data_IF_553360561628
#
_entry.id   IF_553360561628
#
_cell.length_a   1.000
_cell.length_b   1.000
_cell.length_c   1.000
_cell.angle_alpha   90.00
_cell.angle_beta   90.00
_cell.angle_gamma   90.00
#
_symmetry.space_group_name_H-M   'P 1'
#
loop_
_entity.id
_entity.type
_entity.pdbx_description
1 polymer ?
#
# COMPACT_ATOMS: atom_id res chain seq x y z
N UNK A 1 -4.43 16.68 -1.24
CA UNK A 1 -5.45 16.07 -0.03
C UNK A 1 -4.81 14.35 0.26
N UNK A 2 -4.38 14.86 1.67
CA UNK A 2 -4.51 13.21 2.27
C UNK A 2 -5.43 12.39 2.35
N UNK A 3 -5.25 11.06 1.38
CA UNK A 3 -5.96 10.31 1.54
C UNK A 3 -5.69 9.10 2.08
N UNK A 4 -6.61 7.98 3.25
CA UNK A 4 -6.16 7.85 3.59
C UNK A 4 -7.21 5.95 3.93
N UNK A 5 -6.43 4.55 3.93
CA UNK A 5 -7.71 3.50 3.78
C UNK A 5 -7.26 3.15 5.22
N UNK A 6 -8.09 2.48 5.75
CA UNK A 6 -7.76 1.27 6.98
C UNK A 6 -7.81 -0.10 6.48
N UNK A 7 -6.68 -0.52 7.17
CA UNK A 7 -6.62 -2.01 6.74
C UNK A 7 -7.06 -2.74 8.30
N UNK A 8 -8.00 -3.66 8.08
CA UNK A 8 -8.70 -4.31 9.29
C UNK A 8 -7.72 -6.14 9.02
N UNK A 9 -6.85 -6.43 10.32
CA UNK A 9 -6.28 -7.57 10.62
C UNK A 9 -6.39 -8.27 10.97
N UNK A 10 -6.72 -9.34 11.24
CA UNK A 10 -7.01 -10.85 12.18
C UNK A 10 -6.72 -11.09 13.25
N UNK A 11 -5.49 -9.64 13.64
CA UNK A 11 -5.08 -10.39 15.28
C UNK A 11 -5.61 -9.21 15.78
N UNK A 12 -6.86 -9.60 16.80
CA UNK A 12 -7.29 -8.89 17.79
C UNK A 12 -6.70 -7.88 18.62
N UNK A 13 -7.12 -6.79 18.62
CA UNK A 13 -6.88 -5.47 19.32
C UNK A 13 -6.80 -3.86 18.54
N UNK A 14 -6.28 -4.11 17.22
CA UNK A 14 -6.19 -2.83 16.74
C UNK A 14 -7.78 -2.55 15.95
N UNK A 15 -8.36 -1.14 15.89
CA UNK A 15 -9.41 -0.38 15.67
C UNK A 15 -9.35 -0.45 13.82
N UNK A 16 -8.05 -1.35 13.40
CA UNK A 16 -7.79 -0.64 11.80
C UNK A 16 -6.68 -0.20 11.98
N UNK A 17 -5.50 -0.75 10.88
CA UNK A 17 -4.49 0.23 10.90
C UNK A 17 -4.56 1.62 9.65
N UNK A 18 -5.05 2.51 9.94
CA UNK A 18 -4.83 3.57 9.55
C UNK A 18 -3.46 3.84 8.55
N UNK A 19 -3.19 3.80 7.05
CA UNK A 19 -2.40 4.15 6.43
C UNK A 19 -3.28 5.53 5.47
N UNK A 20 -1.89 6.35 5.25
CA UNK A 20 -1.99 7.75 4.98
C UNK A 20 -1.71 7.12 3.53
N UNK A 21 -1.89 7.78 2.30
CA UNK A 21 -1.02 7.27 0.80
C UNK A 21 -1.71 9.04 -0.03
N UNK A 22 -0.45 8.77 -0.83
CA UNK A 22 -0.24 10.02 -1.58
C UNK A 22 -0.49 9.12 -3.53
N UNK A 23 -1.01 9.58 -4.51
CA UNK A 23 -0.80 9.61 -5.64
C UNK A 23 0.03 10.46 -6.30
N UNK A 24 0.81 9.78 -6.96
CA UNK A 24 1.38 10.90 -8.08
C UNK A 24 1.58 10.15 -9.80
N UNK A 25 1.25 10.88 -10.58
CA UNK A 25 1.21 10.39 -12.22
C UNK A 25 2.11 10.95 -12.69
N UNK A 26 3.57 10.61 -13.03
CA UNK A 26 4.22 10.92 -14.49
C UNK A 26 4.32 10.38 -15.32
N UNK A 27 3.51 10.58 -16.34
CA UNK A 27 3.56 10.11 -18.10
C UNK A 27 2.84 8.62 -17.45
N UNK A 28 3.24 7.54 -17.94
CA UNK A 28 3.27 6.23 -17.84
C UNK A 28 3.19 5.92 -16.63
N UNK A 29 4.18 6.23 -15.44
CA UNK A 29 4.75 5.53 -14.06
C UNK A 29 3.67 6.39 -13.14
N UNK A 30 2.90 5.39 -12.42
CA UNK A 30 1.98 5.76 -11.27
C UNK A 30 3.03 5.28 -9.92
N UNK A 31 3.01 6.66 -9.18
CA UNK A 31 3.54 5.92 -7.81
C UNK A 31 2.51 6.46 -6.52
N UNK A 32 2.63 5.11 -5.94
CA UNK A 32 1.89 5.82 -4.76
C UNK A 32 2.30 5.52 -3.41
N UNK A 33 2.57 6.46 -2.80
CA UNK A 33 3.27 6.59 -1.51
C UNK A 33 2.57 6.62 -0.37
N UNK A 34 2.82 5.66 0.61
CA UNK A 34 2.42 5.16 1.73
C UNK A 34 3.02 5.23 3.37
N UNK A 35 2.41 5.63 3.91
CA UNK A 35 2.98 6.29 5.35
C UNK A 35 1.98 5.29 6.54
N UNK A 36 1.94 5.25 7.50
CA UNK A 36 1.45 4.56 8.32
C UNK A 36 1.36 5.31 9.52
N UNK A 37 0.63 5.91 10.08
CA UNK A 37 0.16 6.42 11.31
C UNK A 37 1.26 6.00 12.85
N UNK A 38 2.14 7.21 13.20
CA UNK A 38 2.94 6.34 13.81
C UNK A 38 2.42 6.00 15.72
N UNK A 39 1.06 7.07 15.81
CA UNK A 39 0.72 6.93 16.90
C UNK A 39 -0.39 5.80 17.57
N UNK A 40 -0.39 5.07 16.41
CA UNK A 40 -1.31 3.89 16.43
C UNK A 40 -0.39 2.16 17.22
N UNK A 41 -1.49 1.41 17.56
CA UNK A 41 -0.77 0.15 17.83
C UNK A 41 -0.58 -0.54 16.79
N UNK A 42 0.78 -0.99 16.53
CA UNK A 42 1.56 -1.27 15.55
C UNK A 42 2.01 -3.00 15.49
N UNK A 43 1.55 -4.12 14.85
CA UNK A 43 1.97 -5.34 15.16
C UNK A 43 3.03 -5.28 14.80
N UNK A 44 4.29 -6.21 15.53
CA UNK A 44 5.28 -6.39 16.01
C UNK A 44 6.13 -6.40 14.36
N UNK A 45 5.04 -7.30 13.93
CA UNK A 45 5.72 -7.79 12.25
C UNK A 45 5.51 -6.84 11.30
N UNK A 46 4.67 -5.52 11.60
CA UNK A 46 4.66 -4.57 10.55
C UNK A 46 5.69 -3.35 11.10
N UNK A 47 7.22 -3.78 11.00
CA UNK A 47 8.32 -2.96 11.32
C UNK A 47 8.51 -1.61 10.18
N UNK A 48 7.73 -1.44 9.20
CA UNK A 48 7.54 0.01 8.11
C UNK A 48 6.90 0.95 8.73
N UNK A 49 7.35 1.71 8.37
CA UNK A 49 6.59 3.24 8.35
C UNK A 49 6.11 4.08 7.41
N UNK A 50 7.01 3.96 6.07
CA UNK A 50 6.90 4.26 4.81
C UNK A 50 6.97 3.37 3.86
N UNK A 51 6.60 3.01 2.61
CA UNK A 51 6.27 2.36 1.45
C UNK A 51 6.06 3.09 0.32
N UNK A 52 6.29 2.56 -0.81
CA UNK A 52 5.82 2.96 -1.80
C UNK A 52 5.54 2.33 -2.81
N UNK A 53 4.82 2.30 -3.76
CA UNK A 53 4.29 1.49 -4.80
C UNK A 53 4.40 1.93 -6.12
N UNK A 54 5.28 1.49 -6.94
CA UNK A 54 5.51 1.94 -8.63
C UNK A 54 4.67 1.12 -9.10
N UNK A 55 4.05 1.82 -10.38
CA UNK A 55 2.82 0.86 -11.47
C UNK A 55 3.53 1.72 -11.96
N UNK A 56 3.11 0.64 -13.33
CA UNK A 56 3.44 1.03 -14.84
C UNK A 56 2.24 1.03 -15.50
N UNK A 57 1.30 2.39 -15.88
CA UNK A 57 -0.28 2.19 -16.41
C UNK A 57 0.50 1.74 -18.23
N UNK A 58 -0.33 0.71 -18.24
CA UNK A 58 0.02 0.09 -19.67
C UNK A 58 -1.51 -0.03 -20.51
N UNK A 59 -2.32 0.60 -21.52
CA UNK A 59 -3.50 0.10 -21.96
C UNK A 59 -4.45 0.53 -21.01
N UNK A 60 -4.12 1.41 -19.99
CA UNK A 60 -5.25 1.25 -18.75
C UNK A 60 -5.27 0.51 -17.94
N UNK A 61 -4.68 0.03 -17.90
CA UNK A 61 -4.19 -1.04 -16.73
C UNK A 61 -3.22 -0.69 -15.76
N UNK A 62 -2.91 -1.14 -14.61
CA UNK A 62 -1.35 -0.24 -13.76
C UNK A 62 -1.59 -1.70 -13.27
N UNK A 63 0.26 -2.19 -13.63
CA UNK A 63 0.84 -3.66 -13.50
C UNK A 63 1.72 -2.80 -12.51
N UNK A 64 1.77 -3.45 -11.33
CA UNK A 64 3.08 -2.73 -10.08
C UNK A 64 4.25 -3.75 -10.67
N UNK A 65 5.31 -2.44 -10.55
CA UNK A 65 6.79 -3.20 -10.57
C UNK A 65 7.17 -3.63 -9.87
N UNK A 66 7.75 -5.20 -9.80
CA UNK A 66 8.57 -5.39 -8.68
C UNK A 66 9.49 -4.86 -8.67
N UNK A 67 9.60 -4.34 -6.77
CA UNK A 67 11.07 -4.30 -6.35
C UNK A 67 11.52 -4.88 -5.18
N UNK A 68 12.65 -5.65 -5.81
CA UNK A 68 13.10 -6.95 -5.27
C UNK A 68 13.27 -6.81 -3.45
N UNK A 69 13.66 -5.10 -3.65
CA UNK A 69 14.43 -4.75 -2.04
C UNK A 69 12.42 -4.52 -1.05
N UNK A 70 11.73 -5.10 -1.78
CA UNK A 70 10.38 -5.08 -0.65
C UNK A 70 9.71 -6.38 -0.50
N UNK A 71 10.66 -6.88 -1.20
CA UNK A 71 10.90 -8.89 -1.01
C UNK A 71 11.72 -9.26 0.45
N UNK A 72 12.55 -8.66 0.66
CA UNK A 72 13.44 -9.40 1.93
C UNK A 72 12.69 -8.77 3.26
N UNK A 73 11.12 -8.94 3.14
CA UNK A 73 10.30 -8.68 4.33
C UNK A 73 9.61 -9.69 4.79
N UNK A 74 9.22 -9.60 5.73
CA UNK A 74 8.30 -10.77 6.29
C UNK A 74 7.23 -11.27 5.47
N UNK A 75 6.57 -12.43 5.49
CA UNK A 75 5.75 -12.70 4.68
C UNK A 75 4.05 -11.49 5.20
N UNK A 76 4.28 -11.77 6.32
CA UNK A 76 2.91 -11.02 6.46
C UNK A 76 3.03 -9.47 6.07
N UNK A 77 3.84 -8.56 5.93
CA UNK A 77 4.24 -7.56 5.48
C UNK A 77 4.30 -7.26 4.46
N UNK A 78 4.57 -8.41 3.49
CA UNK A 78 4.20 -8.63 2.01
C UNK A 78 2.82 -8.76 1.62
N UNK A 79 1.72 -9.54 2.02
CA UNK A 79 0.26 -9.76 2.24
C UNK A 79 -0.09 -8.21 2.72
N UNK A 80 0.32 -7.93 4.07
CA UNK A 80 -0.25 -6.31 4.18
C UNK A 80 -0.02 -5.34 2.93
N UNK A 81 1.50 -5.27 1.96
CA UNK A 81 1.43 -4.12 1.72
C UNK A 81 0.19 -4.60 0.19
N UNK A 82 0.48 -5.99 -0.12
CA UNK A 82 -0.68 -6.50 -1.39
C UNK A 82 -1.99 -6.16 -1.01
N UNK A 83 -2.49 -6.28 0.28
CA UNK A 83 -3.59 -5.60 0.58
C UNK A 83 -4.14 -3.88 0.62
N UNK A 84 -3.26 -3.91 1.03
CA UNK A 84 -2.97 -1.75 0.60
C UNK A 84 -3.29 -1.74 -0.41
N UNK A 85 -2.27 -1.97 -1.19
CA UNK A 85 -2.18 -1.99 -2.89
C UNK A 85 -3.74 -1.91 -3.81
N UNK A 86 -4.26 -3.39 -3.35
CA UNK A 86 -5.74 -3.69 -4.24
C UNK A 86 -6.62 -2.65 -3.09
N UNK A 87 -6.46 -2.15 -1.76
CA UNK A 87 -8.02 -1.27 -1.59
C UNK A 87 -7.76 0.29 -2.28
N UNK A 88 -5.96 0.18 -2.50
CA UNK A 88 -6.13 2.20 -2.81
C UNK A 88 -6.47 1.70 -4.62
N UNK A 89 -6.17 1.04 -5.30
CA UNK A 89 -6.73 0.74 -6.81
C UNK A 89 -8.18 0.44 -7.02
N UNK A 90 -8.91 -0.22 -5.97
CA UNK A 90 -9.98 -0.57 -6.20
C UNK A 90 -10.77 1.00 -5.20
N UNK A 91 -10.27 1.84 -4.75
CA UNK A 91 -10.92 2.80 -4.35
C UNK A 91 -11.16 4.06 -5.37
N UNK A 92 -9.98 3.88 -5.87
CA UNK A 92 -9.61 5.20 -7.16
C UNK A 92 -10.02 4.18 -8.68
N UNK A 93 -10.75 3.17 -8.25
CA UNK A 93 -11.16 2.72 -9.18
C UNK A 93 -10.95 2.64 -11.02
N UNK A 94 -9.52 1.91 -10.69
CA UNK A 94 -8.39 1.43 -11.14
C UNK A 94 -8.35 -0.34 -11.45
N UNK A 95 -7.72 -0.55 -12.63
CA UNK A 95 -8.22 -1.61 -13.21
C UNK A 95 -6.64 -1.90 -12.48
N UNK A 96 -6.44 -3.05 -12.25
CA UNK A 96 -4.81 -3.88 -11.60
C UNK A 96 -4.87 -5.47 -12.56
N UNK A 97 -3.91 -5.53 -13.56
CA UNK A 97 -3.55 -6.52 -13.77
C UNK A 97 -3.14 -7.66 -13.19
#
# INVERSE_FOLDING_TARGET
>A
MNKHIVLKYPNALAEGLRINYNMEHRGEIHTIECSIDEKQPKPSWLQLHKFNFTSLKTKGCYSLLFEESKYNKNLDTLLFMDQVYALIMSQANYKID
#
